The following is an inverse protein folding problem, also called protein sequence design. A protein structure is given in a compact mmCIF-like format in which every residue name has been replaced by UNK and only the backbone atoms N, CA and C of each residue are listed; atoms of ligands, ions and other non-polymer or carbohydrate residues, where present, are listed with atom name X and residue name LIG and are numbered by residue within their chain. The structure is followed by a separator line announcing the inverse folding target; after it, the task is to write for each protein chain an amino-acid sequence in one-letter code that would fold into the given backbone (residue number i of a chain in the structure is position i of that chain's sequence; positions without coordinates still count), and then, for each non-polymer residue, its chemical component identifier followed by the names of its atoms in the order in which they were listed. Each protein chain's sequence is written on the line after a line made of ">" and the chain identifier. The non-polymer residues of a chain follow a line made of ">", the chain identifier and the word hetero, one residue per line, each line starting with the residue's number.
data_IF_343906635956
#
_entry.id   IF_343906635956
#
_cell.length_a   1.000
_cell.length_b   1.000
_cell.length_c   1.000
_cell.angle_alpha   90.00
_cell.angle_beta   90.00
_cell.angle_gamma   90.00
#
_symmetry.space_group_name_H-M   'P 1'
#
loop_
_entity.id
_entity.type
_entity.pdbx_description
1 polymer ?
#
# COMPACT_ATOMS: atom_id res chain seq x y z
N UNK A 1 -2.26 13.14 3.44
CA UNK A 1 -2.36 12.87 4.40
C UNK A 1 -3.41 13.95 5.44
N UNK A 2 -4.58 13.38 5.86
CA UNK A 2 -5.41 14.33 7.41
C UNK A 2 -4.57 14.87 8.11
N UNK A 3 -3.94 14.00 8.89
CA UNK A 3 -3.21 14.17 10.02
C UNK A 3 -1.67 14.88 9.70
N UNK A 4 -1.51 15.95 10.27
CA UNK A 4 0.07 16.51 10.61
C UNK A 4 1.14 16.17 11.19
N UNK A 5 0.67 14.84 11.56
CA UNK A 5 2.30 14.48 12.66
C UNK A 5 2.71 13.52 11.83
N UNK A 6 1.67 12.81 11.02
CA UNK A 6 1.85 11.54 10.33
C UNK A 6 3.36 11.26 9.62
N UNK A 7 3.30 12.97 8.36
CA UNK A 7 4.47 12.68 7.79
C UNK A 7 6.26 12.67 8.95
N UNK A 8 6.10 13.32 9.72
CA UNK A 8 7.23 13.18 10.95
C UNK A 8 7.37 11.46 11.51
N UNK A 9 6.37 10.37 12.17
CA UNK A 9 6.46 9.48 12.00
C UNK A 9 7.08 8.17 10.99
N UNK A 10 6.78 8.90 9.64
CA UNK A 10 6.98 7.96 8.92
C UNK A 10 8.53 8.22 8.17
N UNK A 11 9.04 9.62 8.75
CA UNK A 11 10.44 10.35 8.55
C UNK A 11 11.22 9.59 9.42
N UNK A 12 10.56 9.62 10.82
CA UNK A 12 11.80 8.87 11.49
C UNK A 12 11.74 7.41 11.40
N UNK A 13 11.21 6.68 10.88
CA UNK A 13 11.28 5.08 10.42
C UNK A 13 11.77 4.84 9.18
N UNK A 14 11.96 5.86 8.32
CA UNK A 14 12.94 5.66 6.86
C UNK A 14 14.32 6.57 7.51
N UNK A 15 14.81 6.82 8.24
CA UNK A 15 15.98 7.28 9.11
C UNK A 15 16.36 6.02 10.19
N UNK A 16 15.26 5.00 10.04
CA UNK A 16 15.79 3.83 10.73
C UNK A 16 15.48 4.30 12.54
N UNK A 17 14.58 4.89 12.58
CA UNK A 17 14.34 5.17 14.34
C UNK A 17 13.15 4.29 14.51
N UNK A 18 13.10 3.25 15.30
CA UNK A 18 12.04 3.24 16.69
C UNK A 18 10.71 4.00 16.43
N UNK A 19 9.90 3.95 16.36
CA UNK A 19 8.44 4.19 16.43
C UNK A 19 7.33 3.64 17.13
N UNK A 20 6.53 4.08 18.34
CA UNK A 20 5.44 3.74 18.52
C UNK A 20 4.45 3.68 17.63
N UNK A 21 4.27 2.25 17.11
CA UNK A 21 3.23 1.96 16.07
C UNK A 21 1.61 2.48 16.66
N UNK A 22 1.63 2.46 18.19
CA UNK A 22 0.32 2.93 18.70
C UNK A 22 0.28 4.12 18.75
N UNK A 23 1.02 5.01 18.66
CA UNK A 23 1.18 6.61 18.26
C UNK A 23 1.05 6.42 17.21
N UNK A 24 2.08 5.71 16.28
CA UNK A 24 1.28 6.42 14.94
C UNK A 24 0.05 5.89 14.57
N UNK A 25 -0.51 4.75 14.85
CA UNK A 25 -1.97 4.86 14.47
C UNK A 25 -3.28 4.89 15.74
N UNK A 26 -3.16 5.72 16.45
CA UNK A 26 -4.12 5.98 17.82
C UNK A 26 -5.17 6.50 17.58
N UNK A 27 -5.30 6.88 16.18
CA UNK A 27 -6.94 7.14 16.05
C UNK A 27 -7.36 6.51 14.74
N UNK A 28 -6.89 5.64 14.47
CA UNK A 28 -6.86 4.86 13.36
C UNK A 28 -7.18 3.33 13.30
N UNK A 29 -8.55 3.12 13.00
CA UNK A 29 -9.11 1.43 13.28
C UNK A 29 -8.25 0.47 12.11
N UNK A 30 -7.99 1.06 10.84
CA UNK A 30 -7.45 0.41 9.49
C UNK A 30 -6.06 0.88 8.73
N UNK A 31 -5.33 0.39 7.83
CA UNK A 31 -4.36 1.01 7.74
C UNK A 31 -4.02 0.17 6.06
N UNK A 32 -4.53 0.97 5.01
CA UNK A 32 -4.05 0.77 3.50
C UNK A 32 -2.96 1.21 2.85
N UNK A 33 -2.50 0.66 1.74
CA UNK A 33 -1.78 1.38 0.99
C UNK A 33 0.00 1.80 1.84
N UNK A 34 0.26 2.65 0.79
CA UNK A 34 1.83 3.24 0.86
C UNK A 34 1.94 4.18 2.37
N UNK A 35 2.58 4.24 3.62
CA UNK A 35 3.79 3.76 3.84
C UNK A 35 3.43 3.01 4.52
N UNK A 36 2.24 2.57 5.17
CA UNK A 36 1.97 1.62 6.14
C UNK A 36 2.21 -0.12 5.74
N UNK A 37 1.45 -0.48 4.35
CA UNK A 37 1.45 -1.31 3.88
C UNK A 37 2.94 -2.18 3.78
N UNK A 38 4.32 -1.53 3.50
CA UNK A 38 5.08 -2.23 3.62
C UNK A 38 5.82 -2.91 4.67
N UNK A 39 5.33 -2.07 5.96
CA UNK A 39 5.87 -1.99 7.71
C UNK A 39 4.93 -3.59 8.12
N UNK A 40 4.09 -3.82 7.38
CA UNK A 40 2.59 -5.11 7.48
C UNK A 40 3.24 -6.02 8.56
N UNK A 41 4.30 -6.40 8.81
CA UNK A 41 5.18 -7.26 9.36
C UNK A 41 5.00 -6.98 11.22
N UNK A 42 5.99 -5.81 11.18
CA UNK A 42 6.25 -4.91 12.62
C UNK A 42 4.64 -4.68 12.78
N UNK A 43 3.56 -4.40 11.87
CA UNK A 43 2.32 -3.73 12.33
C UNK A 43 2.04 -4.91 13.08
N UNK A 44 1.77 -6.36 12.32
CA UNK A 44 1.32 -7.50 12.64
C UNK A 44 1.45 -8.27 14.67
N UNK A 45 2.81 -7.76 14.53
CA UNK A 45 3.79 -7.91 16.18
C UNK A 45 3.29 -6.84 16.80
N UNK A 46 3.28 -5.91 16.57
CA UNK A 46 2.51 -4.89 17.44
C UNK A 46 1.55 -4.56 17.59
N UNK A 47 0.18 -5.16 17.23
CA UNK A 47 -0.90 -5.39 16.77
C UNK A 47 -1.45 -7.11 16.77
N UNK A 48 -1.12 -7.57 18.00
CA UNK A 48 -1.58 -9.01 17.87
C UNK A 48 -2.63 -9.38 17.22
N UNK A 49 -3.91 -8.62 17.79
CA UNK A 49 -4.90 -9.08 17.68
C UNK A 49 -5.95 -8.33 16.63
N UNK A 50 -5.01 -7.76 15.54
CA UNK A 50 -5.64 -6.60 14.48
C UNK A 50 -5.17 -8.26 13.45
N UNK A 51 -6.38 -8.26 12.59
CA UNK A 51 -6.98 -8.67 10.99
C UNK A 51 -6.17 -8.63 10.42
N UNK A 52 -5.58 -9.18 9.13
CA UNK A 52 -4.98 -8.85 8.00
C UNK A 52 -5.78 -8.87 6.85
N UNK A 53 -6.02 -8.10 6.16
CA UNK A 53 -6.33 -8.32 4.59
C UNK A 53 -5.56 -8.36 3.96
N UNK A 54 -5.57 -8.78 3.20
CA UNK A 54 -3.73 -9.30 2.48
C UNK A 54 -4.75 -8.96 0.63
N UNK A 55 -4.57 -8.19 0.16
CA UNK A 55 -4.78 -7.79 -1.24
C UNK A 55 -4.48 -8.64 -2.19
N UNK A 56 -4.70 -9.54 -3.42
CA UNK A 56 -3.70 -10.03 -4.50
C UNK A 56 -4.47 -10.55 -5.53
N UNK A 57 -3.74 -9.99 -6.88
CA UNK A 57 -4.36 -10.31 -8.07
C UNK A 57 -3.50 -11.22 -8.98
N UNK A 58 -4.02 -11.84 -9.88
CA UNK A 58 -3.43 -12.00 -10.74
C UNK A 58 -2.13 -11.44 -11.22
N UNK A 59 -1.32 -12.27 -11.47
CA UNK A 59 0.04 -11.26 -11.80
C UNK A 59 0.58 -10.38 -13.07
N UNK A 60 -0.25 -10.92 -14.01
CA UNK A 60 -0.48 -9.94 -15.13
C UNK A 60 -1.08 -9.01 -15.11
N UNK A 61 -2.46 -8.97 -14.40
CA UNK A 61 -3.38 -8.00 -14.50
C UNK A 61 -2.51 -7.02 -13.19
N UNK A 62 -1.95 -7.08 -11.78
CA UNK A 62 -1.59 -6.45 -11.15
C UNK A 62 -0.17 -6.05 -11.91
N UNK A 63 0.93 -6.57 -12.66
CA UNK A 63 1.55 -5.66 -13.79
C UNK A 63 0.85 -4.70 -14.59
N UNK A 64 0.28 -5.10 -15.49
CA UNK A 64 -0.47 -4.17 -16.23
C UNK A 64 -1.21 -2.57 -15.32
N UNK A 65 -1.56 -2.89 -14.08
CA UNK A 65 -1.44 -1.96 -13.75
C UNK A 65 -0.32 -1.04 -12.69
N UNK A 66 0.56 -2.06 -12.55
CA UNK A 66 1.40 -0.89 -11.78
C UNK A 66 2.23 -0.41 -12.70
N UNK A 67 2.60 -1.06 -14.08
CA UNK A 67 3.20 -0.31 -14.78
C UNK A 67 2.80 0.59 -15.55
N UNK A 68 1.42 0.70 -15.75
CA UNK A 68 0.82 1.98 -16.30
C UNK A 68 0.31 3.31 -14.89
N UNK A 69 0.96 2.98 -14.21
CA UNK A 69 0.80 4.13 -12.42
C UNK A 69 1.55 3.75 -11.78
N UNK A 70 1.79 2.98 -10.92
CA UNK A 70 3.26 3.09 -9.82
C UNK A 70 4.65 3.04 -10.49
N UNK A 71 4.95 2.40 -11.44
CA UNK A 71 5.94 1.89 -11.89
C UNK A 71 6.06 3.04 -12.96
N UNK A 72 5.37 3.66 -13.45
CA UNK A 72 5.46 4.78 -14.13
C UNK A 72 5.74 6.12 -13.58
N UNK A 73 5.03 6.39 -12.53
CA UNK A 73 5.69 7.56 -11.80
C UNK A 73 6.82 7.77 -11.12
N UNK A 74 7.41 6.53 -10.76
CA UNK A 74 8.83 6.46 -10.75
C UNK A 74 9.80 6.55 -11.30
N UNK A 75 9.51 6.19 -12.91
CA UNK A 75 10.13 6.31 -13.83
C UNK A 75 10.26 7.76 -14.26
N UNK A 76 9.09 8.68 -14.29
CA UNK A 76 9.28 10.03 -14.53
C UNK A 76 9.05 11.07 -13.24
N UNK A 77 9.77 10.36 -11.94
CA UNK A 77 9.92 10.71 -10.86
C UNK A 77 10.18 12.61 -11.13
N UNK A 78 11.55 12.25 -11.45
CA UNK A 78 12.66 13.58 -11.64
C UNK A 78 12.05 14.75 -12.26
N UNK A 79 10.51 14.47 -13.23
CA UNK A 79 9.84 15.56 -14.40
C UNK A 79 8.73 15.88 -13.67
N UNK A 80 8.14 14.82 -12.78
CA UNK A 80 7.04 15.23 -11.80
C UNK A 80 7.05 16.59 -10.76
N UNK A 81 6.33 17.67 -11.45
CA UNK A 81 6.37 18.51 -10.39
C UNK A 81 5.48 18.23 -9.35
N UNK A 82 5.83 17.92 -8.13
CA UNK A 82 4.77 18.12 -6.78
C UNK A 82 4.49 19.19 -5.83
N UNK A 83 3.19 19.93 -5.66
CA UNK A 83 3.03 20.75 -5.05
C UNK A 83 3.47 20.36 -3.53
N UNK A 84 4.05 21.37 -2.86
CA UNK A 84 4.09 21.33 -1.59
C UNK A 84 2.81 21.29 -0.69
N UNK A 85 2.34 20.37 0.09
CA UNK A 85 3.17 19.54 1.17
C UNK A 85 3.67 18.23 0.49
N UNK A 86 3.20 18.13 -1.17
CA UNK A 86 3.07 16.62 -1.55
C UNK A 86 4.23 16.14 -1.73
N UNK A 87 5.24 16.80 -2.02
CA UNK A 87 6.91 16.61 -2.46
C UNK A 87 7.77 15.87 -1.31
N UNK A 88 7.47 16.88 0.10
CA UNK A 88 7.91 16.52 1.36
C UNK A 88 7.64 15.00 1.96
N UNK A 89 6.54 15.02 1.76
CA UNK A 89 5.64 13.61 2.18
C UNK A 89 5.84 12.21 1.14
N UNK A 90 6.09 13.05 0.18
CA UNK A 90 6.62 11.43 -0.94
C UNK A 90 8.65 11.22 -0.54
N UNK A 91 9.15 12.34 -0.48
CA UNK A 91 10.56 12.10 -0.23
C UNK A 91 11.01 10.52 0.62
N UNK A 92 10.21 11.06 1.81
CA UNK A 92 10.29 9.75 3.08
C UNK A 92 9.64 8.45 2.59
N UNK A 93 8.11 8.60 1.69
CA UNK A 93 7.72 6.93 1.11
C UNK A 93 8.69 6.95 -0.14
N UNK A 94 8.79 7.50 -0.82
CA UNK A 94 10.32 7.12 -1.63
C UNK A 94 10.84 6.44 -1.36
N UNK A 95 11.83 6.83 -0.09
CA UNK A 95 12.67 5.90 0.64
C UNK A 95 12.26 4.28 0.95
N UNK A 96 10.79 4.31 1.45
CA UNK A 96 10.57 3.57 1.99
C UNK A 96 10.06 2.43 0.84
N UNK A 97 9.68 3.03 0.00
CA UNK A 97 9.37 2.76 -1.07
C UNK A 97 10.39 1.56 -1.91
N UNK A 98 11.82 2.48 -2.47
CA UNK A 98 12.78 2.13 -3.14
C UNK A 98 13.94 1.61 -2.62
N UNK A 99 13.59 1.23 -1.72
CA UNK A 99 14.63 0.13 -1.01
C UNK A 99 14.00 -1.06 -0.53
N UNK A 100 13.22 -1.43 0.13
CA UNK A 100 12.15 -2.75 0.58
C UNK A 100 11.42 -3.12 -0.28
N UNK A 101 10.82 -2.66 -0.63
CA UNK A 101 9.46 -3.27 -1.65
C UNK A 101 9.29 -3.79 -2.91
N UNK A 102 9.87 -3.35 -3.97
CA UNK A 102 9.93 -3.64 -5.38
C UNK A 102 11.05 -4.16 -5.93
N UNK A 103 12.30 -4.89 -5.00
CA UNK A 103 13.22 -5.45 -5.23
C UNK A 103 14.05 -5.40 -6.07
N UNK A 104 13.83 -4.10 -7.01
CA UNK A 104 14.67 -3.27 -7.54
C UNK A 104 14.10 -2.85 -9.36
N UNK A 105 14.78 -2.43 -10.26
CA UNK A 105 14.24 -2.20 -11.61
C UNK A 105 13.81 -3.58 -12.60
N UNK A 106 12.73 -3.28 -13.36
CA UNK A 106 12.34 -4.11 -14.33
C UNK A 106 11.52 -5.01 -13.75
N UNK A 107 10.66 -5.36 -15.28
CA UNK A 107 9.29 -6.83 -14.60
C UNK A 107 9.58 -7.77 -13.59
N UNK A 108 10.77 -8.31 -14.38
CA UNK A 108 11.12 -9.85 -13.59
C UNK A 108 11.62 -9.47 -11.78
N UNK A 109 12.00 -8.60 -11.72
CA UNK A 109 12.66 -8.08 -10.01
C UNK A 109 11.24 -7.56 -9.48
N UNK A 110 10.55 -6.77 -9.74
CA UNK A 110 9.33 -6.17 -9.43
C UNK A 110 8.16 -7.82 -9.45
N UNK A 111 7.90 -8.34 -9.81
CA UNK A 111 7.08 -9.35 -10.23
C UNK A 111 7.75 -10.72 -9.16
N UNK A 112 9.71 -10.88 -8.76
CA UNK A 112 9.60 -11.38 -8.13
C UNK A 112 9.24 -10.91 -6.15
N UNK A 113 10.12 -9.52 -6.47
CA UNK A 113 9.24 -9.06 -4.76
C UNK A 113 7.52 -9.40 -4.59
N UNK A 114 6.74 -8.99 -5.42
CA UNK A 114 5.59 -9.38 -5.42
C UNK A 114 5.21 -10.63 -5.06
N UNK A 115 5.42 -11.77 -5.37
CA UNK A 115 5.82 -12.62 -5.29
C UNK A 115 6.37 -13.00 -3.69
N UNK A 116 7.65 -13.45 -3.41
CA UNK A 116 7.88 -13.29 -2.61
C UNK A 116 7.28 -12.34 -1.03
N UNK A 117 6.73 -11.14 -1.28
CA UNK A 117 5.78 -10.79 -0.22
C UNK A 117 4.44 -11.37 0.17
N UNK A 118 3.86 -12.07 -1.17
CA UNK A 118 2.41 -12.80 -1.37
C UNK A 118 2.62 -14.12 -0.05
N UNK A 119 3.77 -14.79 -0.56
CA UNK A 119 4.27 -16.03 0.08
C UNK A 119 4.83 -15.56 1.62
N UNK A 120 5.67 -14.70 2.09
CA UNK A 120 5.68 -14.22 3.25
C UNK A 120 4.41 -14.00 4.05
N UNK A 121 3.38 -13.10 3.41
CA UNK A 121 2.36 -13.06 4.31
C UNK A 121 1.58 -14.12 4.97
N UNK A 122 1.51 -15.10 3.57
CA UNK A 122 0.82 -16.48 3.71
C UNK A 122 1.45 -16.86 5.26
N UNK A 123 3.03 -17.32 4.91
CA UNK A 123 3.56 -17.79 6.11
C UNK A 123 3.86 -17.73 7.15
N UNK A 124 3.57 -15.99 7.38
CA UNK A 124 4.04 -15.33 8.82
C UNK A 124 2.52 -15.47 9.30
N UNK A 125 1.36 -14.85 8.79
CA UNK A 125 0.16 -14.50 9.72
C UNK A 125 -0.71 -15.92 9.68
N UNK A 126 -1.24 -16.07 11.14
CA UNK A 126 -1.95 -17.17 11.40
C UNK A 126 -3.52 -17.43 10.16
N UNK A 127 -3.84 -18.28 10.01
CA UNK A 127 -4.89 -18.40 8.97
C UNK A 127 -6.03 -17.94 9.68
N UNK A 128 -6.29 -18.09 10.67
CA UNK A 128 -7.54 -17.40 11.15
C UNK A 128 -7.47 -15.70 11.87
N UNK A 129 -6.35 -15.28 11.04
CA UNK A 129 -5.89 -13.67 11.60
C UNK A 129 -5.97 -13.05 9.64
N UNK A 130 -5.97 -14.20 8.47
CA UNK A 130 -5.78 -13.53 7.18
C UNK A 130 -6.45 -14.13 6.37
N UNK A 131 -7.02 -13.24 5.93
CA UNK A 131 -8.11 -13.08 4.28
C UNK A 131 -7.15 -13.09 3.65
N UNK A 132 -7.04 -13.43 2.49
CA UNK A 132 -6.62 -13.10 1.13
C UNK A 132 -7.61 -13.05 0.14
N UNK A 133 -7.62 -11.73 -0.13
CA UNK A 133 -9.06 -10.86 -0.91
C UNK A 133 -8.78 -10.39 -1.93
N UNK A 134 -9.64 -10.27 -3.19
CA UNK A 134 -9.58 -9.50 -4.35
C UNK A 134 -10.62 -8.44 -4.25
N UNK A 135 -10.93 -7.37 -4.97
CA UNK A 135 -11.86 -6.16 -4.85
C UNK A 135 -12.81 -6.44 -5.07
N UNK A 136 -12.57 -7.61 -5.90
CA UNK A 136 -13.88 -8.36 -6.66
C UNK A 136 -14.54 -9.14 -6.05
N UNK A 137 -14.33 -9.97 -4.86
CA UNK A 137 -14.54 -10.33 -4.38
C UNK A 137 -16.13 -10.75 -3.35
N UNK A 138 -15.63 -8.58 -3.22
CA UNK A 138 -17.40 -8.04 -2.94
C UNK A 138 -17.13 -7.98 -1.72
N UNK A 139 -18.77 -8.01 -0.97
CA UNK A 139 -18.84 -7.40 0.24
C UNK A 139 -18.43 -8.82 1.24
N UNK A 140 -19.31 -10.26 0.28
CA UNK A 140 -19.37 -11.12 1.75
C UNK A 140 -18.57 -11.78 2.35
N UNK A 141 -17.15 -12.05 1.74
CA UNK A 141 -16.02 -12.71 2.36
C UNK A 141 -15.20 -11.49 3.73
N UNK A 142 -15.30 -10.22 3.01
CA UNK A 142 -14.85 -9.15 3.82
C UNK A 142 -15.43 -9.21 5.13
N UNK A 143 -16.67 -9.09 5.29
CA UNK A 143 -17.85 -8.79 6.03
C UNK A 143 -17.45 -10.17 7.21
N UNK A 144 -18.04 -11.20 6.84
CA UNK A 144 -17.77 -12.46 7.52
C UNK A 144 -15.92 -12.64 8.36
N UNK A 145 -15.53 -12.23 7.40
CA UNK A 145 -13.79 -12.73 7.98
C UNK A 145 -13.63 -11.22 9.18
N UNK A 146 -14.45 -10.28 8.94
CA UNK A 146 -14.25 -8.82 10.33
C UNK A 146 -15.28 -9.87 10.95
N UNK A 147 -16.18 -10.03 10.98
CA UNK A 147 -17.67 -10.43 11.73
C UNK A 147 -18.68 -9.04 12.07
N UNK A 148 -19.15 -8.80 11.11
CA UNK A 148 -19.57 -7.40 10.78
C UNK A 148 -20.59 -7.57 9.92
N UNK A 149 -21.96 -6.80 9.89
CA UNK A 149 -22.94 -7.05 8.86
C UNK A 149 -22.37 -6.27 7.37
N UNK A 150 -23.15 -6.98 6.46
CA UNK A 150 -22.71 -6.59 5.18
C UNK A 150 -23.47 -4.92 4.45
N UNK A 151 -22.83 -4.30 4.12
CA UNK A 151 -23.59 -2.76 4.18
C UNK A 151 -24.56 -2.52 2.91
N UNK A 152 -25.10 -1.56 2.84
CA UNK A 152 -25.78 -1.25 1.86
C UNK A 152 -24.84 -0.95 0.55
N UNK A 153 -25.59 -1.53 -0.84
CA UNK A 153 -25.05 -1.25 -2.14
C UNK A 153 -23.70 -2.04 -2.82
N UNK A 154 -23.14 -1.17 -3.32
CA UNK A 154 -22.11 -1.98 -4.34
C UNK A 154 -20.90 -2.19 -3.65
N UNK A 155 -20.00 -2.68 -3.69
CA UNK A 155 -18.49 -2.95 -3.40
C UNK A 155 -17.96 -1.90 -3.70
N UNK A 156 -16.98 -0.86 -3.74
CA UNK A 156 -16.85 0.45 -4.22
C UNK A 156 -15.28 0.03 -5.16
N UNK A 157 -15.65 0.44 -5.94
CA UNK A 157 -14.96 1.21 -6.97
C UNK A 157 -13.90 2.04 -7.33
N UNK A 158 -12.93 2.13 -6.99
CA UNK A 158 -11.85 4.04 -7.31
C UNK A 158 -10.64 3.47 -7.33
N UNK A 159 -10.40 4.65 -7.68
CA UNK A 159 -8.68 4.91 -8.28
C UNK A 159 -8.32 3.90 -9.06
N UNK A 160 -9.25 4.20 -10.72
CA UNK A 160 -9.03 3.85 -11.59
C UNK A 160 -7.73 4.71 -11.87
N UNK A 161 -6.95 4.26 -13.39
CA UNK A 161 -5.73 4.92 -13.61
C UNK A 161 -6.08 6.65 -13.94
N UNK A 162 -6.66 7.12 -14.77
CA UNK A 162 -7.32 7.98 -14.78
C UNK A 162 -6.92 8.84 -13.32
N UNK A 163 -8.10 8.61 -12.69
CA UNK A 163 -7.96 8.85 -11.08
C UNK A 163 -6.65 9.06 -10.77
N UNK A 164 -6.00 8.11 -10.34
CA UNK A 164 -4.92 8.03 -10.16
C UNK A 164 -3.63 8.97 -10.91
N UNK A 165 -3.85 9.50 -12.03
CA UNK A 165 -2.80 10.76 -12.68
C UNK A 165 -3.35 11.95 -12.49
N UNK A 166 -4.40 12.22 -12.00
CA UNK A 166 -5.80 13.26 -11.80
C UNK A 166 -4.90 13.68 -10.38
N UNK A 167 -4.68 12.81 -9.31
CA UNK A 167 -3.51 13.19 -8.05
C UNK A 167 -2.40 13.70 -8.76
N UNK A 168 -1.91 13.73 -9.65
CA UNK A 168 -0.51 14.01 -10.54
C UNK A 168 -0.38 15.30 -11.37
N UNK A 169 -2.11 15.96 -11.71
CA UNK A 169 -1.78 17.05 -12.67
C UNK A 169 -1.82 16.24 -14.46
N UNK A 170 -2.18 15.03 -14.44
CA UNK A 170 -2.11 14.59 -15.91
C UNK A 170 -1.08 13.07 -15.43
N UNK A 171 -1.26 12.20 -16.67
CA UNK A 171 -0.46 10.78 -16.87
C UNK A 171 0.72 11.31 -18.12
N UNK A 172 1.97 11.30 -17.73
CA UNK A 172 3.06 12.34 -17.96
C UNK A 172 2.72 11.48 -19.51
N UNK A 173 3.37 11.96 -21.25
CA UNK A 173 2.93 11.56 -21.80
C UNK A 173 4.74 10.74 -22.39
N UNK A 174 4.54 9.57 -22.91
CA UNK A 174 5.87 8.56 -23.00
C UNK A 174 6.65 9.62 -24.30
N UNK A 175 7.72 9.54 -24.09
CA UNK A 175 8.74 10.01 -25.12
C UNK A 175 8.76 8.97 -26.22
#
# INVERSE_FOLDING_TARGET
>A
MGNSDQPAFWRAHAEGKEVDWAEVFADYFSQVDFPGAPVWHELSVAFPDAKVVHTERLEEEWWASYSATIGKFFEYRESLVLPPPKAENFEAMERLLIRDVMGGPGKAAVLSAYRRNNEKVRATIPADRLLVFTPSDGWEPLCAFLGVARPEGDFPRSIARDEFWALFGGEPVSA
#
